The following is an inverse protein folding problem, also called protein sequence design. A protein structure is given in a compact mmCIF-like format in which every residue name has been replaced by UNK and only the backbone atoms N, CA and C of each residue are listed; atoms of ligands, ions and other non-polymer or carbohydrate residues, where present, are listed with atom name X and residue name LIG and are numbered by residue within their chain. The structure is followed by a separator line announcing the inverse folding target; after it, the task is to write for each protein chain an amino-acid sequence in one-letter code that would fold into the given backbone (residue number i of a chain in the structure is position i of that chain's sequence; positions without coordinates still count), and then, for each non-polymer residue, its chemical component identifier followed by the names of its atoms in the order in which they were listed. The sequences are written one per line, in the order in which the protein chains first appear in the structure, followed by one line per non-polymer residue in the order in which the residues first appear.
data_IF_910461653568
#
_entry.id   IF_910461653568
#
_cell.length_a   1.000
_cell.length_b   1.000
_cell.length_c   1.000
_cell.angle_alpha   90.00
_cell.angle_beta   90.00
_cell.angle_gamma   90.00
#
_symmetry.space_group_name_H-M   'P 1'
#
loop_
_entity.id
_entity.type
_entity.pdbx_description
1 polymer ?
#
# COMPACT_ATOMS: atom_id res chain seq x y z
N UNK A 1 53.69 53.78 -1.34
CA UNK A 1 53.48 53.61 -2.33
C UNK A 1 53.05 52.45 -3.23
N UNK A 2 52.07 51.85 -3.91
CA UNK A 2 51.93 50.95 -4.57
C UNK A 2 51.81 49.77 -3.99
N UNK A 3 51.11 48.61 -3.39
CA UNK A 3 50.45 47.96 -4.31
C UNK A 3 48.84 47.37 -3.61
N UNK A 4 48.05 47.05 -4.37
CA UNK A 4 46.56 46.75 -3.63
C UNK A 4 46.91 45.48 -4.78
N UNK A 5 46.54 44.21 -3.42
CA UNK A 5 46.12 43.23 -4.29
C UNK A 5 45.03 42.43 -3.47
N UNK A 6 43.70 42.51 -3.70
CA UNK A 6 42.39 42.13 -3.07
C UNK A 6 41.67 40.84 -3.90
N UNK A 7 42.05 39.77 -3.28
CA UNK A 7 41.82 38.43 -3.64
C UNK A 7 40.23 38.50 -3.86
N UNK A 8 39.90 38.36 -4.69
CA UNK A 8 38.33 38.21 -4.62
C UNK A 8 37.81 36.52 -5.07
N UNK A 9 37.73 35.83 -3.88
CA UNK A 9 37.41 34.54 -3.35
C UNK A 9 35.81 35.11 -4.17
N UNK A 10 35.16 34.34 -5.13
CA UNK A 10 33.89 33.83 -5.48
C UNK A 10 33.76 32.49 -4.82
N UNK A 11 32.71 33.52 -3.73
CA UNK A 11 32.61 31.52 -3.30
C UNK A 11 31.07 31.10 -4.09
N UNK A 12 31.48 29.76 -4.46
CA UNK A 12 30.63 28.97 -5.03
C UNK A 12 29.72 28.36 -3.67
N UNK A 13 28.21 29.05 -3.51
CA UNK A 13 27.13 28.41 -2.75
C UNK A 13 27.18 27.37 -3.19
N UNK A 14 27.69 25.84 -3.21
CA UNK A 14 27.03 24.45 -3.97
C UNK A 14 25.91 24.57 -2.91
N UNK A 15 24.07 24.76 -3.40
CA UNK A 15 23.49 24.13 -3.45
C UNK A 15 23.09 22.78 -2.99
N UNK A 16 23.78 21.76 -2.15
CA UNK A 16 23.28 20.54 -1.56
C UNK A 16 21.81 20.32 -2.23
N UNK A 17 21.53 19.88 -2.75
CA UNK A 17 20.20 19.14 -3.04
C UNK A 17 20.56 18.29 -2.07
N UNK A 18 19.68 18.28 -0.55
CA UNK A 18 19.52 16.69 -0.25
C UNK A 18 18.96 15.60 -0.95
N UNK A 19 19.23 14.48 -1.55
CA UNK A 19 18.79 13.30 -1.92
C UNK A 19 17.47 13.22 -1.31
N UNK A 20 16.28 13.83 -2.37
CA UNK A 20 15.24 13.11 -2.22
C UNK A 20 15.47 11.55 -2.15
N UNK A 21 15.25 10.53 -0.78
CA UNK A 21 15.39 9.23 -0.89
C UNK A 21 14.13 8.57 -1.89
N UNK A 22 14.60 8.07 -3.13
CA UNK A 22 14.04 7.81 -3.72
C UNK A 22 12.74 6.24 -2.79
N UNK A 23 11.92 7.14 -2.94
CA UNK A 23 11.07 6.28 -1.77
C UNK A 23 10.69 4.84 -3.41
N UNK A 24 11.23 3.66 -3.18
CA UNK A 24 11.54 2.40 -4.12
C UNK A 24 9.75 1.93 -4.20
N UNK A 25 9.72 1.48 -5.31
CA UNK A 25 8.54 0.95 -5.91
C UNK A 25 7.50 0.90 -4.64
N UNK A 26 6.59 1.14 -4.43
CA UNK A 26 5.27 1.12 -3.49
C UNK A 26 5.02 0.02 -2.92
N UNK A 27 6.23 -0.77 -1.71
CA UNK A 27 5.82 -1.54 -1.29
C UNK A 27 4.32 -1.57 -0.57
N UNK A 28 3.30 -2.75 -0.73
CA UNK A 28 2.31 -2.36 -0.09
C UNK A 28 2.60 -3.64 1.11
N UNK A 29 2.62 -3.12 2.43
CA UNK A 29 2.86 -3.93 3.43
C UNK A 29 1.85 -4.98 4.03
N UNK A 30 0.33 -4.80 3.21
CA UNK A 30 -0.88 -5.53 3.19
C UNK A 30 -1.46 -5.55 1.71
N UNK A 31 -1.81 -6.54 1.02
CA UNK A 31 -2.53 -6.66 -0.11
C UNK A 31 -3.84 -7.02 0.26
N UNK A 32 -4.75 -6.79 0.04
CA UNK A 32 -6.35 -7.12 -0.44
C UNK A 32 -6.83 -7.49 -1.61
N UNK A 33 -6.48 -8.79 -2.16
CA UNK A 33 -7.41 -8.75 -3.73
C UNK A 33 -8.43 -8.77 -3.75
N UNK A 34 -9.65 -8.48 -4.57
CA UNK A 34 -11.05 -9.13 -5.19
C UNK A 34 -10.59 -9.33 -5.89
N UNK A 35 -10.83 -11.02 -6.71
CA UNK A 35 -11.15 -11.41 -7.88
C UNK A 35 -12.07 -12.13 -7.90
N UNK A 36 -12.97 -11.99 -9.53
CA UNK A 36 -13.54 -12.74 -10.35
C UNK A 36 -13.87 -13.85 -10.64
N UNK A 37 -14.81 -15.13 -10.97
CA UNK A 37 -14.68 -15.69 -11.85
C UNK A 37 -15.57 -16.05 -12.78
N UNK A 38 -16.35 -14.22 -13.40
CA UNK A 38 -17.40 -14.81 -14.60
C UNK A 38 -18.27 -13.51 -14.05
N UNK A 39 -18.46 -13.55 -12.47
CA UNK A 39 -19.76 -12.55 -12.01
C UNK A 39 -19.74 -11.46 -11.48
N UNK A 40 -18.58 -11.14 -11.45
CA UNK A 40 -18.21 -9.92 -10.70
C UNK A 40 -17.15 -9.98 -9.37
N UNK A 41 -17.21 -9.24 -8.92
CA UNK A 41 -16.53 -9.15 -7.33
C UNK A 41 -17.53 -9.29 -6.11
N UNK A 42 -17.15 -9.62 -4.80
CA UNK A 42 -17.96 -9.56 -3.75
C UNK A 42 -17.95 -7.70 -3.27
N UNK A 43 -18.88 -7.39 -4.29
CA UNK A 43 -18.80 -5.59 -3.85
C UNK A 43 -19.02 -5.43 -2.43
N UNK A 44 -19.70 -6.32 -1.71
CA UNK A 44 -20.29 -6.03 -0.35
C UNK A 44 -19.21 -6.34 0.90
N UNK A 45 -18.44 -7.19 0.38
CA UNK A 45 -16.93 -7.27 1.00
C UNK A 45 -16.09 -5.89 0.80
N UNK A 46 -16.00 -5.65 -0.43
CA UNK A 46 -15.11 -4.67 -0.77
C UNK A 46 -15.61 -3.49 0.01
N UNK A 47 -17.09 -3.02 -0.18
CA UNK A 47 -17.15 -1.58 0.69
C UNK A 47 -17.04 -1.62 2.10
N UNK A 48 -17.32 -3.13 2.82
CA UNK A 48 -17.07 -3.25 4.04
C UNK A 48 -15.54 -3.31 4.27
N UNK A 49 -14.70 -3.47 3.29
CA UNK A 49 -13.25 -3.28 3.72
C UNK A 49 -12.87 -2.14 3.97
N UNK A 50 -13.57 -1.61 2.78
CA UNK A 50 -12.51 -0.22 2.40
C UNK A 50 -13.58 1.03 3.38
N UNK A 51 -14.59 0.32 3.91
CA UNK A 51 -15.16 1.39 5.19
C UNK A 51 -14.19 1.62 6.48
N UNK A 52 -13.26 0.42 6.54
CA UNK A 52 -12.58 -0.43 8.01
C UNK A 52 -11.25 0.51 7.73
N UNK A 53 -11.28 0.57 6.84
CA UNK A 53 -9.52 1.18 5.71
C UNK A 53 -9.64 2.94 6.19
N UNK A 54 -10.87 3.15 5.62
CA UNK A 54 -11.14 4.97 5.86
C UNK A 54 -11.10 5.21 6.99
N UNK A 55 -11.51 4.63 8.13
CA UNK A 55 -11.17 4.79 9.37
C UNK A 55 -10.23 4.22 10.42
N UNK A 56 -9.48 3.71 9.72
CA UNK A 56 -8.33 3.06 10.36
C UNK A 56 -6.99 3.65 9.97
N UNK A 57 -6.65 4.23 11.77
CA UNK A 57 -5.79 5.31 12.24
C UNK A 57 -4.33 4.59 12.14
N UNK A 58 -4.16 3.89 11.39
CA UNK A 58 -2.64 2.78 11.18
C UNK A 58 -2.13 2.63 9.98
N UNK A 59 -3.05 3.38 9.05
CA UNK A 59 -2.90 2.63 7.80
C UNK A 59 -2.18 4.36 7.55
N UNK A 60 -1.28 4.53 6.34
CA UNK A 60 -0.60 5.90 6.22
C UNK A 60 -1.40 6.05 4.72
N UNK A 61 -1.36 5.24 3.92
CA UNK A 61 -1.50 5.03 2.24
C UNK A 61 -2.57 3.85 2.14
N UNK A 62 -3.51 4.28 1.50
CA UNK A 62 -4.33 3.34 0.85
C UNK A 62 -4.69 3.55 -0.87
N UNK A 63 -4.75 2.38 -1.74
CA UNK A 63 -4.39 2.73 -3.29
C UNK A 63 -5.21 1.52 -3.92
N UNK A 64 -6.15 1.52 -4.29
CA UNK A 64 -7.27 0.43 -5.41
C UNK A 64 -6.18 0.05 -6.76
N UNK A 65 -5.82 -0.68 -6.99
CA UNK A 65 -5.04 -1.37 -8.49
C UNK A 65 -6.20 -1.86 -8.80
N UNK A 66 -6.84 -1.48 -10.19
CA UNK A 66 -8.12 -2.54 -10.95
C UNK A 66 -7.18 -2.91 -11.97
N UNK A 67 -7.31 -4.24 -12.46
CA UNK A 67 -6.95 -4.83 -13.37
C UNK A 67 -7.69 -5.87 -14.49
N UNK A 68 -8.69 -5.98 -14.00
CA UNK A 68 -9.63 -6.73 -14.72
C UNK A 68 -10.93 -5.79 -15.02
N UNK A 69 -12.14 -6.72 -15.65
CA UNK A 69 -13.37 -5.75 -16.47
C UNK A 69 -14.42 -6.15 -15.31
N UNK A 70 -14.40 -6.72 -14.51
CA UNK A 70 -15.91 -7.09 -13.44
C UNK A 70 -15.44 -6.56 -12.40
N UNK A 71 -14.55 -5.22 -12.18
CA UNK A 71 -14.77 -4.50 -11.37
C UNK A 71 -13.20 -5.41 -9.73
N UNK A 72 -12.40 -6.38 -10.84
CA UNK A 72 -11.14 -6.85 -10.00
C UNK A 72 -9.81 -5.88 -9.74
N UNK A 73 -9.63 -5.32 -8.67
CA UNK A 73 -8.64 -4.88 -8.25
C UNK A 73 -7.59 -5.61 -6.68
N UNK A 74 -6.31 -5.00 -6.63
CA UNK A 74 -5.84 -5.31 -5.61
C UNK A 74 -6.24 -3.66 -4.77
N UNK A 75 -6.38 -4.02 -3.71
CA UNK A 75 -6.06 -2.66 -2.40
C UNK A 75 -4.82 -3.03 -1.76
N UNK A 76 -3.82 -2.44 -2.10
CA UNK A 76 -2.66 -2.11 -1.62
C UNK A 76 -2.94 -1.29 -0.43
N UNK A 77 -2.23 -1.53 0.80
CA UNK A 77 -2.31 -0.78 1.74
C UNK A 77 -0.53 -0.29 2.60
N UNK A 78 -0.10 0.79 2.89
CA UNK A 78 0.92 1.34 3.22
C UNK A 78 0.14 1.54 5.07
N UNK A 79 1.56 0.70 5.99
CA UNK A 79 1.54 1.05 7.00
C UNK A 79 1.91 2.08 7.88
N UNK A 80 1.30 2.98 8.87
CA UNK A 80 2.42 4.12 9.21
C UNK A 80 3.27 3.63 9.95
N UNK A 81 4.87 4.55 9.99
CA UNK A 81 5.53 4.05 10.61
C UNK A 81 5.96 3.48 12.20
N UNK A 82 6.63 2.60 12.42
CA UNK A 82 6.35 2.24 13.82
C UNK A 82 4.96 1.22 14.44
N UNK A 83 3.81 1.23 13.05
CA UNK A 83 3.06 0.30 13.03
C UNK A 83 3.46 -0.97 12.96
N UNK A 84 3.02 -2.18 13.36
CA UNK A 84 3.37 -3.49 13.49
C UNK A 84 1.92 -4.15 11.85
N UNK A 85 2.58 -4.28 10.68
CA UNK A 85 2.01 -4.87 9.32
C UNK A 85 1.11 -5.85 9.59
N UNK A 86 1.85 -6.93 10.51
CA UNK A 86 1.18 -8.31 11.08
C UNK A 86 0.01 -8.35 11.90
N UNK A 87 -0.20 -7.15 12.69
CA UNK A 87 -1.38 -6.68 12.94
C UNK A 87 -2.28 -6.19 12.46
N UNK A 88 -1.82 -5.35 10.82
CA UNK A 88 -2.80 -4.92 10.59
C UNK A 88 -2.90 -5.95 9.71
N UNK A 89 -2.50 -7.01 8.79
CA UNK A 89 -2.90 -7.85 8.17
C UNK A 89 -3.99 -9.30 8.69
N UNK A 90 -3.55 -9.04 10.51
CA UNK A 90 -4.60 -10.56 10.65
C UNK A 90 -5.78 -9.08 11.15
N UNK A 91 -5.91 -8.46 11.37
CA UNK A 91 -7.09 -7.59 11.50
C UNK A 91 -7.99 -7.45 10.04
N UNK A 92 -7.63 -7.30 8.85
CA UNK A 92 -8.22 -7.40 7.67
C UNK A 92 -8.34 -9.05 7.13
N UNK A 93 -7.61 -9.97 7.62
CA UNK A 93 -7.93 -11.33 7.54
C UNK A 93 -8.60 -11.53 7.94
N UNK A 94 -9.18 -11.03 9.50
CA UNK A 94 -10.23 -11.60 10.16
C UNK A 94 -11.56 -11.15 9.51
N UNK A 95 -11.64 -10.10 8.64
CA UNK A 95 -12.85 -9.69 7.70
C UNK A 95 -13.65 -10.61 6.85
N UNK A 96 -12.52 -11.47 6.33
CA UNK A 96 -12.29 -12.05 4.78
C UNK A 96 -13.14 -13.35 5.64
N UNK A 97 -14.23 -13.88 4.91
CA UNK A 97 -14.74 -15.52 5.11
C UNK A 97 -13.86 -16.59 5.07
N UNK A 98 -13.81 -17.67 5.20
CA UNK A 98 -13.49 -18.63 5.41
C UNK A 98 -13.43 -19.53 3.86
N UNK A 99 -14.63 -18.83 3.12
CA UNK A 99 -15.09 -19.59 1.81
C UNK A 99 -15.50 -18.39 0.94
N UNK A 100 -15.38 -18.42 -0.17
CA UNK A 100 -15.60 -17.51 -1.37
C UNK A 100 -17.52 -17.78 -1.02
N UNK A 101 -17.95 -16.53 -0.47
CA UNK A 101 -19.59 -16.31 -0.74
C UNK A 101 -20.06 -15.68 -2.00
N UNK A 102 -19.89 -15.07 -2.40
CA UNK A 102 -19.28 -14.87 -4.00
C UNK A 102 -18.91 -15.24 -4.76
N UNK A 103 -17.34 -14.45 -4.75
CA UNK A 103 -15.95 -14.41 -5.28
C UNK A 103 -15.06 -14.46 -4.35
N UNK A 104 -13.56 -15.08 -5.38
CA UNK A 104 -12.52 -15.08 -4.24
C UNK A 104 -12.29 -14.09 -4.01
N UNK A 105 -11.21 -13.58 -3.19
CA UNK A 105 -10.71 -12.75 -2.43
C UNK A 105 -9.72 -13.38 -1.74
N UNK A 106 -8.26 -12.76 -1.62
CA UNK A 106 -7.41 -13.38 -1.11
C UNK A 106 -6.55 -11.94 0.12
N UNK A 107 -5.44 -12.13 0.42
CA UNK A 107 -4.72 -11.35 1.53
C UNK A 107 -3.24 -11.80 1.45
N UNK A 108 -2.52 -10.93 1.41
CA UNK A 108 -1.33 -11.03 1.09
C UNK A 108 -0.55 -10.19 2.47
N UNK A 109 0.25 -10.46 3.21
CA UNK A 109 0.82 -9.59 4.25
C UNK A 109 2.27 -9.64 4.48
N UNK A 110 3.02 -8.95 5.46
CA UNK A 110 4.74 -8.77 5.30
C UNK A 110 4.78 -10.88 5.49
N UNK A 111 6.22 -10.96 5.84
CA UNK A 111 6.76 -12.11 5.82
C UNK A 111 6.20 -13.14 5.11
N UNK A 112 5.62 -13.20 3.76
CA UNK A 112 4.55 -14.05 3.47
C UNK A 112 3.38 -14.74 3.53
N UNK A 113 2.89 -13.93 4.53
CA UNK A 113 1.52 -14.08 4.82
C UNK A 113 0.67 -14.13 3.81
N UNK A 114 -0.37 -15.38 4.02
CA UNK A 114 -1.20 -15.23 2.69
C UNK A 114 -2.30 -15.64 3.43
N UNK A 115 -3.29 -15.72 2.90
CA UNK A 115 -4.70 -16.31 2.84
C UNK A 115 -5.77 -16.69 1.20
N UNK A 116 -6.32 -17.16 1.06
CA UNK A 116 -7.04 -16.74 -0.14
C UNK A 116 -8.51 -17.82 0.29
N UNK A 117 -9.13 -17.37 0.07
CA UNK A 117 -10.89 -17.91 0.23
C UNK A 117 -10.65 -19.05 -0.71
N UNK A 118 -11.57 -20.13 -0.16
CA UNK A 118 -11.53 -21.70 -0.98
C UNK A 118 -13.22 -21.18 -1.47
N UNK A 119 -13.35 -21.81 -2.64
CA UNK A 119 -14.20 -22.25 -3.86
C UNK A 119 -14.84 -22.45 -2.73
N UNK A 120 -16.52 -22.48 -3.10
CA UNK A 120 -17.58 -23.11 -2.85
C UNK A 120 -17.84 -24.34 -3.38
N UNK A 121 -17.52 -25.34 -3.07
CA UNK A 121 -17.58 -26.77 -3.44
C UNK A 121 -18.84 -27.32 -3.88
#
# INVERSE_FOLDING_TARGET
MKRLAALLALGLSACVSAPVADAGPARCDVTIRFGSYGAGIDHALAEKVAAAIKVDRDIARSERKHWGREGEFDQCLTVKPGRDAKAIYERYRAMLPARNLKAPTAIEGPDGLRFETIAPM
#
